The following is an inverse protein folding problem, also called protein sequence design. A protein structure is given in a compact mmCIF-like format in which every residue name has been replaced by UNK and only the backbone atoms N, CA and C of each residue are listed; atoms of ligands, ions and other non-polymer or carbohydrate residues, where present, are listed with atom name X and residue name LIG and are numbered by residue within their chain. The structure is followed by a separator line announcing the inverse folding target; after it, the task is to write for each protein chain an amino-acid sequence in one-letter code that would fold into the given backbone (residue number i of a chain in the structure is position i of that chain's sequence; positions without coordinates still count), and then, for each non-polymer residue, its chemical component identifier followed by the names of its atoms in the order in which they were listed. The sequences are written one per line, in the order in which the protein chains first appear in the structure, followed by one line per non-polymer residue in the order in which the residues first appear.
data_IF_753312551419
#
_entry.id   IF_753312551419
#
_cell.length_a   1.000
_cell.length_b   1.000
_cell.length_c   1.000
_cell.angle_alpha   90.00
_cell.angle_beta   90.00
_cell.angle_gamma   90.00
#
_symmetry.space_group_name_H-M   'P 1'
#
loop_
_entity.id
_entity.type
_entity.pdbx_description
1 polymer ?
#
# COMPACT_ATOMS: atom_id res chain seq x y z
N UNK A 1 -78.45 15.86 40.91
CA UNK A 1 -77.99 14.73 41.27
C UNK A 1 -77.05 13.82 40.13
N UNK A 2 -75.97 14.34 40.13
CA UNK A 2 -74.72 13.19 39.33
C UNK A 2 -73.43 14.06 39.47
N UNK A 3 -72.71 14.06 40.28
CA UNK A 3 -70.93 14.38 40.31
C UNK A 3 -70.32 13.25 39.29
N UNK A 4 -69.78 13.47 37.98
CA UNK A 4 -68.40 12.95 38.13
C UNK A 4 -67.17 13.90 36.64
N UNK A 5 -66.42 13.59 37.33
CA UNK A 5 -65.42 13.30 36.32
C UNK A 5 -64.70 14.63 35.52
N UNK A 6 -64.26 15.48 35.58
CA UNK A 6 -63.18 16.20 35.42
C UNK A 6 -61.72 16.02 35.82
N UNK A 7 -61.21 14.97 36.12
CA UNK A 7 -59.87 15.02 36.98
C UNK A 7 -58.57 14.96 35.80
N UNK A 8 -58.98 16.53 35.28
CA UNK A 8 -57.87 17.02 34.54
C UNK A 8 -56.24 17.39 35.70
N UNK A 9 -55.58 16.34 35.42
CA UNK A 9 -54.19 16.69 36.62
C UNK A 9 -53.40 17.58 35.51
N UNK A 10 -53.60 18.79 36.18
CA UNK A 10 -52.80 20.13 36.01
C UNK A 10 -51.60 19.90 36.24
N UNK A 11 -50.61 19.30 35.08
CA UNK A 11 -48.93 19.32 35.08
C UNK A 11 -48.68 20.49 35.63
N UNK A 12 -48.57 20.97 37.11
CA UNK A 12 -48.13 22.12 37.16
C UNK A 12 -46.48 22.36 36.47
N UNK A 13 -46.16 22.97 35.56
CA UNK A 13 -45.19 22.76 34.62
C UNK A 13 -44.11 24.27 35.54
N UNK A 14 -43.10 23.88 36.10
CA UNK A 14 -42.22 24.97 37.07
C UNK A 14 -41.42 25.24 35.83
N UNK A 15 -41.18 26.32 35.03
CA UNK A 15 -40.73 27.45 34.08
C UNK A 15 -39.29 27.28 34.53
N UNK A 16 -38.66 26.42 35.00
CA UNK A 16 -36.64 26.11 35.19
C UNK A 16 -36.89 24.72 34.63
N UNK A 17 -37.66 23.96 34.89
CA UNK A 17 -37.32 22.51 34.53
C UNK A 17 -37.38 22.15 32.84
N UNK A 18 -38.14 22.68 32.32
CA UNK A 18 -37.99 22.79 30.99
C UNK A 18 -36.47 23.02 30.19
N UNK A 19 -36.22 24.25 30.54
CA UNK A 19 -34.63 24.78 30.24
C UNK A 19 -33.15 23.75 30.38
N UNK A 20 -33.42 23.18 31.44
CA UNK A 20 -32.16 22.00 31.78
C UNK A 20 -32.43 21.00 31.14
N UNK A 21 -33.81 20.04 30.33
CA UNK A 21 -34.36 19.30 30.01
C UNK A 21 -33.83 19.50 28.73
N UNK A 22 -34.07 20.54 27.83
CA UNK A 22 -33.59 20.82 26.65
C UNK A 22 -31.84 20.81 26.83
N UNK A 23 -31.41 22.01 27.54
CA UNK A 23 -30.06 21.28 27.85
C UNK A 23 -29.34 20.06 27.86
N UNK A 24 -29.85 19.67 28.73
CA UNK A 24 -29.13 18.41 28.88
C UNK A 24 -29.72 17.10 27.77
N UNK A 25 -30.58 17.67 26.64
CA UNK A 25 -31.25 16.56 25.83
C UNK A 25 -29.91 17.08 24.72
N UNK A 26 -29.77 18.65 24.47
CA UNK A 26 -28.69 19.18 23.46
C UNK A 26 -27.81 18.26 23.34
N UNK A 27 -26.93 18.26 24.55
CA UNK A 27 -25.46 17.87 24.77
C UNK A 27 -25.78 16.62 25.00
N UNK A 28 -26.74 15.44 24.95
CA UNK A 28 -26.42 13.93 24.88
C UNK A 28 -26.81 13.82 23.15
N UNK A 29 -27.56 14.40 22.75
CA UNK A 29 -27.60 14.57 21.12
C UNK A 29 -26.14 15.28 20.46
N UNK A 30 -25.79 16.22 21.11
CA UNK A 30 -24.35 16.75 20.96
C UNK A 30 -23.68 15.42 20.88
N UNK A 31 -23.21 14.90 21.74
CA UNK A 31 -21.96 13.61 22.35
C UNK A 31 -22.58 12.89 21.23
N UNK A 32 -23.72 12.08 21.28
CA UNK A 32 -24.11 10.71 20.45
C UNK A 32 -24.06 11.13 19.46
N UNK A 33 -23.97 12.63 18.38
CA UNK A 33 -23.76 12.84 17.40
C UNK A 33 -22.15 12.50 16.99
N UNK A 34 -21.32 13.29 17.80
CA UNK A 34 -20.15 13.30 17.44
C UNK A 34 -19.77 12.29 17.68
N UNK A 35 -19.84 10.92 18.04
CA UNK A 35 -19.36 9.81 18.50
C UNK A 35 -19.70 9.16 17.33
N UNK A 36 -20.87 9.18 16.55
CA UNK A 36 -21.18 8.36 15.43
C UNK A 36 -20.27 9.32 14.32
N UNK A 37 -20.12 10.21 13.67
CA UNK A 37 -18.94 11.16 13.08
C UNK A 37 -17.45 10.85 13.32
N UNK A 38 -17.17 10.29 14.24
CA UNK A 38 -15.56 9.60 14.95
C UNK A 38 -15.66 8.15 14.31
N UNK A 39 -16.60 7.34 14.70
CA UNK A 39 -16.70 5.95 14.31
C UNK A 39 -16.91 5.89 12.93
N UNK A 40 -17.76 6.86 11.97
CA UNK A 40 -17.51 6.46 10.65
C UNK A 40 -16.42 7.15 9.88
N UNK A 41 -15.61 7.99 10.59
CA UNK A 41 -14.23 8.90 9.52
C UNK A 41 -13.48 7.82 9.94
N UNK A 42 -13.38 7.15 11.40
CA UNK A 42 -12.50 6.16 11.70
C UNK A 42 -12.48 5.17 10.43
N UNK A 43 -13.46 4.63 10.40
CA UNK A 43 -14.26 3.35 9.71
C UNK A 43 -13.53 3.59 8.01
N UNK A 44 -13.74 4.86 7.67
CA UNK A 44 -13.55 5.36 6.33
C UNK A 44 -11.98 5.38 6.08
N UNK A 45 -11.21 5.77 6.79
CA UNK A 45 -9.71 5.76 6.93
C UNK A 45 -8.61 4.48 7.12
N UNK A 46 -9.55 3.82 7.56
CA UNK A 46 -9.35 2.26 8.09
C UNK A 46 -9.43 1.48 6.73
N UNK A 47 -10.59 1.75 5.78
CA UNK A 47 -10.68 1.04 4.60
C UNK A 47 -9.52 1.38 3.28
N UNK A 48 -9.75 2.85 3.56
CA UNK A 48 -8.46 3.14 2.23
C UNK A 48 -7.30 2.37 2.96
N UNK A 49 -6.28 2.94 3.39
CA UNK A 49 -5.24 2.52 4.32
C UNK A 49 -5.53 0.40 4.04
N UNK A 50 -6.51 0.24 4.33
CA UNK A 50 -6.21 -1.61 4.01
C UNK A 50 -6.25 -1.49 2.60
N UNK A 51 -7.48 -0.82 1.52
CA UNK A 51 -7.18 -0.71 0.01
C UNK A 51 -5.59 -0.68 -0.36
N UNK A 52 -5.33 0.14 0.24
CA UNK A 52 -3.75 0.88 -0.26
C UNK A 52 -2.75 -0.34 -0.16
N UNK A 53 -2.51 -0.88 1.00
CA UNK A 53 -2.28 -2.26 1.54
C UNK A 53 -2.38 -3.60 0.92
N UNK A 54 -3.64 -3.49 0.62
CA UNK A 54 -3.88 -5.29 -0.01
C UNK A 54 -3.38 -5.04 -1.79
N UNK A 55 -3.63 -3.86 -2.06
CA UNK A 55 -3.18 -3.60 -3.71
C UNK A 55 -1.07 -3.70 -3.62
N UNK A 56 -0.39 -2.91 -2.72
CA UNK A 56 0.40 -3.00 -2.77
C UNK A 56 1.10 -4.40 -2.48
N UNK A 57 0.38 -5.02 -1.63
CA UNK A 57 1.04 -6.69 -1.59
C UNK A 57 0.59 -7.39 -2.17
N UNK A 58 -0.28 -7.05 -3.59
CA UNK A 58 -0.20 -7.66 -4.86
C UNK A 58 0.77 -7.36 -5.60
N UNK A 59 1.29 -6.47 -5.51
CA UNK A 59 2.29 -5.81 -6.21
C UNK A 59 3.43 -6.47 -6.47
N UNK A 60 3.93 -6.43 -5.01
CA UNK A 60 4.83 -6.64 -4.51
C UNK A 60 4.93 -8.40 -4.98
N UNK A 61 3.91 -8.83 -4.42
CA UNK A 61 3.75 -10.80 -5.04
C UNK A 61 3.76 -10.35 -6.69
N UNK A 62 3.30 -9.81 -7.03
CA UNK A 62 3.76 -9.87 -8.83
C UNK A 62 5.35 -9.91 -9.39
N UNK A 63 5.62 -8.53 -8.52
CA UNK A 63 7.21 -8.51 -8.62
C UNK A 63 8.22 -9.63 -8.20
N UNK A 64 7.46 -9.96 -7.32
CA UNK A 64 8.24 -11.13 -6.95
C UNK A 64 8.53 -12.16 -7.59
N UNK A 65 7.45 -12.57 -8.21
CA UNK A 65 6.91 -13.86 -9.01
C UNK A 65 7.92 -13.41 -10.30
N UNK A 66 7.79 -12.47 -10.59
CA UNK A 66 8.59 -11.72 -11.98
C UNK A 66 10.01 -11.92 -12.06
N UNK A 67 10.74 -11.69 -10.97
CA UNK A 67 11.79 -11.99 -10.35
C UNK A 67 12.44 -13.53 -10.49
N UNK A 68 11.55 -14.01 -9.68
CA UNK A 68 11.62 -15.28 -9.76
C UNK A 68 11.95 -15.74 -11.05
N UNK A 69 11.25 -15.33 -12.10
CA UNK A 69 11.28 -15.99 -13.50
C UNK A 69 12.95 -16.08 -13.59
N UNK A 70 13.25 -14.67 -13.82
CA UNK A 70 14.59 -14.48 -14.16
C UNK A 70 15.95 -15.06 -13.06
N UNK A 71 15.72 -15.76 -12.09
CA UNK A 71 16.72 -16.85 -11.10
C UNK A 71 16.54 -17.93 -12.04
N UNK A 72 17.83 -18.58 -12.41
CA UNK A 72 18.01 -19.94 -12.65
C UNK A 72 18.88 -20.55 -11.57
N UNK A 73 18.07 -22.00 -11.05
CA UNK A 73 18.96 -23.03 -10.54
C UNK A 73 19.98 -23.82 -11.01
N UNK A 74 20.02 -23.46 -12.58
CA UNK A 74 21.36 -24.56 -13.34
C UNK A 74 22.35 -23.52 -13.36
N UNK A 75 23.29 -24.18 -12.50
CA UNK A 75 24.50 -23.82 -12.65
C UNK A 75 25.17 -23.70 -13.41
N UNK A 76 25.15 -24.90 -14.81
CA UNK A 76 25.97 -25.20 -15.99
C UNK A 76 25.55 -24.13 -17.27
N UNK A 77 24.56 -23.25 -17.26
CA UNK A 77 23.90 -22.54 -18.12
C UNK A 77 24.25 -20.80 -17.58
N UNK A 78 25.05 -20.29 -16.54
CA UNK A 78 25.20 -18.80 -16.69
C UNK A 78 26.67 -18.78 -16.69
N UNK A 79 26.92 -18.62 -18.56
CA UNK A 79 27.92 -18.16 -18.69
C UNK A 79 27.83 -16.89 -19.47
N UNK A 80 28.51 -15.73 -19.50
CA UNK A 80 28.23 -14.85 -19.93
C UNK A 80 30.01 -15.55 -21.20
N UNK A 81 29.23 -15.70 -22.01
CA UNK A 81 30.35 -16.02 -23.37
C UNK A 81 30.68 -14.50 -23.57
N UNK A 82 32.07 -14.73 -24.34
CA UNK A 82 32.41 -13.25 -24.83
C UNK A 82 31.79 -12.89 -26.39
N UNK A 83 30.45 -13.36 -26.48
CA UNK A 83 29.40 -13.39 -27.95
C UNK A 83 28.16 -12.91 -27.27
N UNK A 84 28.15 -12.46 -26.08
CA UNK A 84 27.22 -11.74 -25.99
C UNK A 84 25.48 -12.27 -26.05
N UNK A 85 25.78 -13.71 -25.56
CA UNK A 85 24.42 -14.39 -25.19
C UNK A 85 24.04 -14.61 -24.16
N UNK A 86 23.13 -13.95 -23.18
CA UNK A 86 22.31 -14.40 -22.18
C UNK A 86 20.77 -15.27 -22.24
N UNK A 87 20.56 -16.52 -21.74
CA UNK A 87 19.38 -16.85 -21.44
C UNK A 87 18.77 -16.76 -19.84
N UNK A 88 18.48 -15.99 -20.07
CA UNK A 88 17.25 -15.71 -19.00
C UNK A 88 16.13 -16.33 -19.46
N UNK A 89 15.14 -16.88 -18.51
CA UNK A 89 14.01 -17.69 -19.27
C UNK A 89 12.95 -16.87 -20.02
N UNK A 90 13.50 -15.29 -19.20
CA UNK A 90 12.58 -14.41 -20.18
C UNK A 90 13.40 -13.72 -20.58
N UNK A 91 13.25 -13.52 -22.14
CA UNK A 91 13.66 -12.54 -23.27
C UNK A 91 14.34 -11.62 -22.79
N UNK A 92 15.78 -11.96 -22.97
CA UNK A 92 16.63 -10.93 -23.09
C UNK A 92 17.19 -10.09 -21.43
N UNK A 93 16.66 -11.26 -20.28
CA UNK A 93 16.24 -10.78 -18.86
C UNK A 93 16.74 -9.34 -18.69
N UNK A 94 15.99 -8.31 -19.21
CA UNK A 94 15.92 -7.27 -18.76
C UNK A 94 14.25 -7.24 -18.38
N UNK A 95 13.80 -6.58 -17.12
CA UNK A 95 12.31 -6.24 -17.13
C UNK A 95 11.50 -5.37 -17.60
N UNK A 96 10.57 -5.06 -18.52
CA UNK A 96 10.08 -4.20 -19.03
C UNK A 96 9.19 -3.08 -18.34
N UNK A 97 8.75 -3.28 -17.34
CA UNK A 97 8.33 -2.77 -16.05
C UNK A 97 9.63 -2.03 -15.67
N UNK A 98 11.15 -1.92 -15.60
CA UNK A 98 12.10 -1.41 -15.02
C UNK A 98 12.78 -0.21 -16.29
N UNK A 99 12.36 1.11 -16.13
CA UNK A 99 13.05 1.67 -16.29
C UNK A 99 14.74 2.22 -16.42
N UNK A 100 15.23 1.42 -15.33
CA UNK A 100 17.08 1.62 -15.30
C UNK A 100 17.72 0.94 -16.44
N UNK A 101 16.90 0.13 -17.77
CA UNK A 101 17.71 0.00 -18.76
C UNK A 101 18.41 -1.38 -18.51
N UNK A 102 18.85 -2.06 -17.62
CA UNK A 102 19.70 -2.83 -16.65
C UNK A 102 19.65 -4.21 -17.22
N UNK A 103 20.02 -5.40 -16.33
CA UNK A 103 19.55 -6.54 -16.18
C UNK A 103 18.30 -6.80 -15.15
N UNK A 104 17.48 -7.47 -15.30
CA UNK A 104 16.22 -7.39 -13.61
C UNK A 104 16.99 -7.95 -12.64
N UNK A 105 18.33 -8.58 -12.82
CA UNK A 105 18.92 -9.03 -11.55
C UNK A 105 20.57 -8.47 -11.36
N UNK A 106 20.70 -7.57 -11.95
CA UNK A 106 21.95 -6.97 -11.64
C UNK A 106 22.35 -6.30 -10.21
N UNK A 107 23.24 -6.16 -9.68
CA UNK A 107 23.20 -6.11 -8.60
C UNK A 107 24.83 -5.58 -8.19
N UNK A 108 24.51 -5.17 -6.76
CA UNK A 108 26.20 -4.97 -6.22
C UNK A 108 26.55 -5.42 -5.15
N UNK A 109 27.48 -5.64 -4.58
CA UNK A 109 27.91 -6.17 -3.62
C UNK A 109 27.76 -4.78 -2.15
N UNK A 110 28.08 -3.87 -2.76
CA UNK A 110 27.54 -2.36 -1.48
C UNK A 110 26.00 -2.68 -1.54
N UNK A 111 25.36 -2.39 -0.14
CA UNK A 111 23.85 -1.73 0.56
C UNK A 111 24.18 -0.30 -0.03
N UNK A 112 22.60 0.21 -0.62
CA UNK A 112 21.63 -0.88 -0.42
C UNK A 112 21.31 -2.04 -1.90
N UNK A 113 22.65 -1.95 -3.04
CA UNK A 113 22.62 -2.40 -4.17
C UNK A 113 22.27 -1.59 -5.16
N UNK A 114 21.99 -2.28 -6.00
CA UNK A 114 21.57 -1.56 -8.03
C UNK A 114 20.51 -1.37 -7.52
N UNK A 115 19.89 0.09 -7.56
CA UNK A 115 18.62 0.45 -7.87
C UNK A 115 17.88 0.01 -9.27
N UNK A 116 16.46 -0.31 -9.04
CA UNK A 116 15.16 -0.39 -10.36
C UNK A 116 14.11 -0.09 -9.78
N UNK A 117 13.63 0.80 -11.20
CA UNK A 117 12.57 1.40 -11.02
C UNK A 117 11.49 0.85 -12.27
N UNK A 118 10.73 0.18 -10.93
CA UNK A 118 9.62 -0.66 -11.55
C UNK A 118 8.49 0.24 -11.79
N UNK A 119 8.00 1.88 -10.79
CA UNK A 119 6.80 2.56 -11.13
C UNK A 119 5.98 2.65 -11.78
N UNK A 120 6.45 2.33 -13.15
CA UNK A 120 5.55 1.95 -14.13
C UNK A 120 4.35 0.86 -13.86
N UNK A 121 4.35 0.17 -12.87
CA UNK A 121 3.29 -1.15 -12.25
C UNK A 121 2.39 0.00 -11.83
N UNK A 122 2.54 0.89 -11.21
CA UNK A 122 1.54 1.75 -10.03
C UNK A 122 1.18 2.95 -11.74
N UNK A 123 1.23 2.94 -12.71
CA UNK A 123 0.77 4.14 -13.66
C UNK A 123 -0.30 3.08 -14.02
N UNK A 124 -0.85 2.37 -13.84
CA UNK A 124 -1.78 1.77 -14.39
C UNK A 124 -3.38 1.91 -14.10
N UNK A 125 -4.53 1.70 -14.94
CA UNK A 125 -5.57 2.36 -14.22
C UNK A 125 -6.02 1.62 -13.10
N UNK A 126 -5.72 0.63 -12.49
CA UNK A 126 -6.18 -0.56 -11.84
C UNK A 126 -5.38 0.01 -10.44
N UNK A 127 -4.49 0.32 -10.29
CA UNK A 127 -3.47 0.97 -9.63
C UNK A 127 -3.70 2.91 -9.02
N UNK A 128 -4.70 2.88 -9.73
CA UNK A 128 -4.63 4.28 -9.44
C UNK A 128 -5.26 5.19 -8.23
N UNK A 129 -5.21 3.96 -7.08
CA UNK A 129 -5.63 4.05 -5.50
C UNK A 129 -4.07 4.41 -4.71
N UNK A 130 -3.13 3.99 -5.65
CA UNK A 130 -1.82 3.75 -4.89
C UNK A 130 -0.96 5.19 -5.58
N UNK A 131 -1.46 5.55 -6.55
CA UNK A 131 -1.18 6.72 -7.52
C UNK A 131 -1.95 7.63 -6.65
N UNK A 132 -2.91 7.96 -6.57
CA UNK A 132 -4.06 8.55 -6.04
C UNK A 132 -4.06 10.32 -6.75
N UNK A 133 -3.48 11.32 -6.78
CA UNK A 133 -3.88 12.38 -7.54
C UNK A 133 -2.51 12.68 -8.53
N UNK A 134 -1.37 11.87 -8.20
CA UNK A 134 -0.33 12.02 -8.78
C UNK A 134 -0.19 11.65 -10.33
N UNK A 135 0.41 12.23 -11.24
CA UNK A 135 0.27 12.05 -12.91
C UNK A 135 0.86 10.78 -13.10
N UNK A 136 2.13 10.49 -12.30
CA UNK A 136 2.51 9.20 -12.83
C UNK A 136 3.70 9.29 -11.01
N UNK A 137 3.96 7.35 -11.23
CA UNK A 137 4.95 7.24 -10.40
C UNK A 137 6.08 7.57 -10.80
N UNK A 138 7.35 7.46 -10.07
CA UNK A 138 8.69 7.31 -10.59
C UNK A 138 9.43 7.74 -9.59
N UNK A 139 10.66 6.91 -9.31
CA UNK A 139 11.53 7.24 -8.50
C UNK A 139 12.13 8.96 -8.13
N UNK A 140 11.97 9.53 -6.76
CA UNK A 140 11.98 10.68 -6.61
C UNK A 140 10.49 11.56 -6.41
N UNK A 141 9.75 11.19 -7.01
CA UNK A 141 8.52 11.80 -7.15
C UNK A 141 7.38 11.65 -5.84
N UNK A 142 6.00 11.87 -6.24
CA UNK A 142 5.27 11.71 -4.92
C UNK A 142 5.03 10.24 -4.58
N UNK A 143 5.02 9.48 -5.44
CA UNK A 143 4.79 7.82 -5.27
C UNK A 143 5.84 7.26 -6.11
N UNK A 144 6.54 5.87 -5.40
CA UNK A 144 7.38 5.37 -6.12
C UNK A 144 7.37 3.67 -6.07
N UNK A 145 7.67 2.66 -6.74
CA UNK A 145 7.92 1.25 -6.70
C UNK A 145 9.59 1.20 -7.36
N UNK A 146 10.33 0.90 -6.11
CA UNK A 146 11.70 0.39 -6.63
C UNK A 146 11.67 -0.93 -5.89
N UNK A 147 12.87 -1.33 -6.58
CA UNK A 147 13.68 -2.64 -5.92
C UNK A 147 14.86 -2.51 -5.80
N UNK A 148 15.99 -2.71 -5.20
CA UNK A 148 17.24 -2.74 -5.18
C UNK A 148 17.70 -4.21 -5.13
N UNK A 149 18.58 -4.63 -5.66
CA UNK A 149 19.67 -6.00 -6.19
C UNK A 149 20.84 -5.76 -5.13
N UNK A 150 20.88 -6.36 -4.37
CA UNK A 150 22.37 -6.72 -3.78
C UNK A 150 23.24 -8.16 -3.72
N UNK A 151 24.56 -8.05 -4.20
CA UNK A 151 25.41 -9.06 -4.23
C UNK A 151 25.88 -9.81 -3.37
N UNK A 152 25.00 -10.85 -2.66
CA UNK A 152 25.14 -11.58 -1.56
C UNK A 152 25.91 -12.62 -1.73
N UNK A 153 27.20 -13.14 -0.99
CA UNK A 153 27.90 -14.77 -1.13
C UNK A 153 27.08 -15.25 0.48
N UNK A 154 26.51 -16.19 0.09
CA UNK A 154 25.37 -17.46 0.45
C UNK A 154 25.91 -18.56 0.26
N UNK A 155 27.83 -18.63 0.05
CA UNK A 155 28.17 -20.07 0.44
C UNK A 155 28.42 -20.74 -0.26
N UNK A 156 27.07 -20.83 -1.60
CA UNK A 156 26.71 -22.11 -2.54
C UNK A 156 27.26 -21.75 -3.82
N UNK A 157 28.62 -22.04 -3.84
CA UNK A 157 29.21 -22.00 -5.61
C UNK A 157 30.35 -21.01 -5.08
N UNK A 158 31.10 -20.68 -6.56
CA UNK A 158 32.27 -20.57 -6.57
C UNK A 158 32.62 -19.19 -6.95
N UNK A 159 31.33 -18.54 -6.96
CA UNK A 159 31.41 -16.80 -7.05
C UNK A 159 30.71 -15.88 -6.30
N UNK A 160 31.35 -14.81 -6.56
CA UNK A 160 30.93 -13.41 -5.65
C UNK A 160 30.05 -13.18 -5.72
N UNK A 161 28.75 -13.30 -6.94
CA UNK A 161 27.54 -12.84 -7.21
C UNK A 161 26.33 -14.21 -7.53
N UNK A 162 26.45 -15.21 -6.98
CA UNK A 162 25.60 -16.61 -6.85
C UNK A 162 24.04 -16.16 -6.56
N UNK A 163 24.32 -15.34 -5.53
CA UNK A 163 23.30 -15.21 -4.78
C UNK A 163 22.88 -13.46 -4.88
N UNK A 164 21.82 -13.30 -4.92
CA UNK A 164 20.80 -11.77 -5.14
C UNK A 164 20.12 -11.75 -3.75
N UNK A 165 20.51 -10.62 -3.11
CA UNK A 165 19.05 -10.23 -2.14
C UNK A 165 18.29 -9.13 -3.00
N UNK A 166 17.13 -9.13 -2.71
CA UNK A 166 16.14 -8.12 -3.55
C UNK A 166 15.00 -7.41 -2.01
N UNK A 167 15.32 -6.20 -2.29
CA UNK A 167 14.49 -5.29 -1.29
C UNK A 167 13.57 -4.59 -2.44
N UNK A 168 12.23 -4.56 -1.49
CA UNK A 168 11.07 -3.67 -2.33
C UNK A 168 11.37 -2.34 -1.55
N UNK A 169 10.97 -1.19 -2.35
CA UNK A 169 10.64 0.02 -1.90
C UNK A 169 9.67 1.27 -2.77
N UNK A 170 8.80 1.00 -1.71
CA UNK A 170 7.05 1.56 -2.29
C UNK A 170 6.62 2.58 -1.69
N UNK A 171 6.74 3.71 -2.07
CA UNK A 171 5.81 5.00 -1.70
C UNK A 171 4.32 5.28 -2.42
N UNK A 172 3.52 5.49 -1.40
CA UNK A 172 2.50 5.95 -2.37
C UNK A 172 1.89 7.43 -2.26
N UNK A 173 1.26 7.60 -3.22
CA UNK A 173 0.90 9.03 -3.10
C UNK A 173 -0.26 9.18 -1.78
N UNK A 174 -0.07 10.47 -0.90
CA UNK A 174 -1.06 11.19 -0.21
C UNK A 174 -2.49 10.85 -0.90
#
# INVERSE_FOLDING_TARGET
METDMNRRAMFKSRAGQTLIEVTMATIVAAITAAAVFSVILSSSVSRKKSDKKELSAMLIKEAQQTLQLYVSADSTTPVYTSAGTYWAPNLGGRWSADSSNSWALTGSAAAPGTRHDISALMNTTDMAELRGTAASCVWGGACHFVYYVQDTNCSFGTGTGACKTVSFDMKFAD
#
